data_IF_390305836706
#
_entry.id   IF_390305836706
#
_cell.length_a   1.000
_cell.length_b   1.000
_cell.length_c   1.000
_cell.angle_alpha   90.00
_cell.angle_beta   90.00
_cell.angle_gamma   90.00
#
_symmetry.space_group_name_H-M   'P 1'
#
loop_
_entity.id
_entity.type
_entity.pdbx_description
1 polymer ?
#
# COMPACT_ATOMS: atom_id res chain seq x y z
N UNK A 1 -5.33 15.20 -6.68
CA UNK A 1 -4.69 14.85 -7.32
C UNK A 1 -3.50 15.26 -6.99
N UNK A 2 -2.45 14.32 -6.55
CA UNK A 2 -1.26 14.44 -5.97
C UNK A 2 0.23 14.01 -7.07
N UNK A 3 0.95 14.73 -6.86
CA UNK A 3 2.06 14.67 -7.71
C UNK A 3 3.59 14.42 -6.64
N UNK A 4 4.57 13.42 -6.82
CA UNK A 4 5.93 14.08 -5.76
C UNK A 4 6.63 13.82 -6.89
N UNK A 5 8.01 14.37 -5.95
CA UNK A 5 9.38 13.87 -6.54
C UNK A 5 9.53 14.57 -7.76
N UNK A 6 9.18 15.45 -8.67
CA UNK A 6 9.09 16.24 -10.23
C UNK A 6 8.05 14.95 -11.05
N UNK A 7 7.06 14.52 -10.98
CA UNK A 7 6.57 13.71 -11.63
C UNK A 7 7.31 12.60 -11.79
N UNK A 8 7.97 11.73 -10.78
CA UNK A 8 7.95 10.32 -10.77
C UNK A 8 6.87 9.64 -10.47
N UNK A 9 5.98 10.10 -9.23
CA UNK A 9 4.69 9.46 -8.79
C UNK A 9 3.63 10.30 -8.71
N UNK A 10 1.97 9.41 -9.43
CA UNK A 10 0.98 10.34 -9.48
C UNK A 10 -0.33 9.41 -9.02
N UNK A 11 -1.25 9.92 -7.76
CA UNK A 11 -1.93 9.46 -7.71
C UNK A 11 -3.24 10.40 -7.58
N UNK A 12 -4.49 9.88 -7.63
CA UNK A 12 -5.44 9.87 -7.80
C UNK A 12 -6.43 9.05 -6.91
N UNK A 13 -7.25 9.58 -6.32
CA UNK A 13 -8.33 9.11 -4.73
C UNK A 13 -9.28 10.02 -5.61
N UNK A 14 -10.61 8.48 -5.65
CA UNK A 14 -12.05 9.18 -5.34
C UNK A 14 -12.51 8.89 -4.67
N UNK A 15 -13.70 9.67 -4.02
CA UNK A 15 -14.25 9.83 -2.79
C UNK A 15 -15.44 9.81 -3.17
N UNK A 16 -16.61 9.36 -2.16
CA UNK A 16 -17.95 9.30 -2.35
C UNK A 16 -18.39 10.03 -0.96
N UNK A 17 -19.03 11.28 -0.92
CA UNK A 17 -19.16 12.04 0.11
C UNK A 17 -20.20 13.13 -0.45
N UNK A 18 -21.36 14.17 0.61
CA UNK A 18 -22.34 15.10 -0.05
C UNK A 18 -20.92 16.31 0.04
N UNK A 19 -20.31 16.06 0.72
CA UNK A 19 -19.26 17.88 0.51
C UNK A 19 -18.95 18.32 -0.43
N UNK A 20 -19.11 19.79 -0.56
CA UNK A 20 -18.56 20.79 -1.35
C UNK A 20 -17.13 20.05 -1.89
N UNK A 21 -16.64 20.33 -3.46
CA UNK A 21 -15.61 19.73 -3.42
C UNK A 21 -13.65 20.84 -3.37
N UNK A 22 -14.49 21.78 -2.58
CA UNK A 22 -13.88 22.92 -1.95
C UNK A 22 -13.82 23.15 -0.65
N UNK A 23 -14.46 22.14 0.47
CA UNK A 23 -14.25 22.38 1.29
C UNK A 23 -12.34 22.00 1.48
N UNK A 24 -11.95 22.61 2.31
CA UNK A 24 -10.82 23.11 3.12
C UNK A 24 -10.00 21.86 4.27
N UNK A 25 -11.51 21.36 4.49
CA UNK A 25 -10.65 20.33 5.37
C UNK A 25 -11.03 18.64 4.49
N UNK A 26 -11.78 18.48 3.65
CA UNK A 26 -11.87 17.65 2.92
C UNK A 26 -10.58 17.44 1.77
N UNK A 27 -10.29 18.84 1.27
CA UNK A 27 -9.30 19.08 0.07
C UNK A 27 -7.77 18.32 0.76
N UNK A 28 -7.90 19.28 2.63
CA UNK A 28 -6.67 18.94 2.99
C UNK A 28 -6.62 17.14 3.13
N UNK A 29 -7.65 16.35 3.61
CA UNK A 29 -7.84 14.97 4.50
C UNK A 29 -7.07 13.88 2.99
N UNK A 30 -8.20 14.93 1.51
CA UNK A 30 -7.77 13.68 0.28
C UNK A 30 -6.18 13.67 -0.13
N UNK A 31 -5.41 15.12 -0.14
CA UNK A 31 -3.99 15.34 -0.04
C UNK A 31 -3.71 14.44 1.12
N UNK A 32 -3.78 14.63 1.67
CA UNK A 32 -2.94 13.47 2.51
C UNK A 32 -3.07 11.81 1.99
N UNK A 33 -4.32 11.30 2.10
CA UNK A 33 -4.16 9.93 1.60
C UNK A 33 -3.88 9.46 0.56
N UNK A 34 -4.17 10.91 -0.61
CA UNK A 34 -2.96 11.03 -2.10
C UNK A 34 -1.39 10.61 -1.88
N UNK A 35 -0.70 11.07 -0.36
CA UNK A 35 0.70 10.98 0.21
C UNK A 35 0.66 9.81 0.60
N UNK A 36 -0.11 9.39 1.40
CA UNK A 36 0.30 8.00 1.96
C UNK A 36 0.42 6.89 0.83
N UNK A 37 -0.71 6.34 0.16
CA UNK A 37 -0.55 5.86 -1.25
C UNK A 37 0.47 6.09 -2.11
N UNK A 38 1.01 7.23 -2.42
CA UNK A 38 2.39 7.73 -3.30
C UNK A 38 3.53 7.29 -1.97
N UNK A 39 3.30 7.12 -0.53
CA UNK A 39 4.96 6.84 -0.01
C UNK A 39 4.17 5.14 0.33
N UNK A 40 3.33 4.57 0.16
CA UNK A 40 3.37 2.97 0.97
C UNK A 40 3.04 2.14 -0.01
N UNK A 41 2.31 2.62 -1.32
CA UNK A 41 1.88 1.53 -2.30
C UNK A 41 1.22 0.59 -1.97
N UNK A 42 -0.10 0.92 -1.52
CA UNK A 42 -1.04 -0.60 -1.13
C UNK A 42 -1.51 -0.53 -2.37
N UNK A 43 -1.16 -2.44 -2.99
CA UNK A 43 -2.16 -2.70 -3.53
C UNK A 43 -3.61 -2.99 -3.24
N UNK A 44 -3.96 -2.60 -2.24
CA UNK A 44 -5.68 -2.87 -2.11
C UNK A 44 -6.33 -1.85 -1.72
N UNK A 45 -7.56 -1.35 -1.63
CA UNK A 45 -8.48 -0.52 -1.05
C UNK A 45 -8.74 -0.91 0.71
N UNK A 46 -9.31 -2.19 0.89
CA UNK A 46 -9.39 -3.07 2.38
C UNK A 46 -9.44 -4.23 2.07
N UNK A 47 -9.18 -5.08 2.94
CA UNK A 47 -9.17 -6.95 3.00
C UNK A 47 -10.19 -7.64 2.32
N UNK A 48 -11.51 -6.63 1.93
CA UNK A 48 -12.44 -7.35 0.85
C UNK A 48 -12.38 -7.38 -0.18
N UNK A 49 -11.10 -6.28 -0.83
CA UNK A 49 -10.78 -6.25 -1.76
C UNK A 49 -9.51 -7.06 -2.24
N UNK A 50 -9.08 -7.63 -1.29
CA UNK A 50 -7.62 -8.80 -1.84
C UNK A 50 -8.32 -10.04 -2.28
N UNK A 51 -7.82 -10.53 -3.50
CA UNK A 51 -8.61 -12.00 -3.71
C UNK A 51 -8.52 -13.28 -2.78
N UNK A 52 -9.15 -14.08 -2.87
CA UNK A 52 -8.85 -15.39 -2.28
C UNK A 52 -7.79 -15.96 -2.45
N UNK A 53 -7.15 -15.93 -3.37
CA UNK A 53 -5.98 -16.67 -4.23
C UNK A 53 -4.89 -16.14 -3.88
N UNK A 54 -4.63 -14.97 -3.33
CA UNK A 54 -3.63 -14.04 -2.84
C UNK A 54 -3.48 -14.41 -1.94
N UNK A 55 -4.40 -14.23 -1.14
CA UNK A 55 -4.32 -14.76 0.51
C UNK A 55 -4.21 -16.49 0.80
N UNK A 56 -4.84 -17.38 0.13
CA UNK A 56 -4.42 -18.13 -0.45
C UNK A 56 -2.65 -19.23 -0.49
N UNK A 57 -2.42 -18.24 -1.79
CA UNK A 57 -0.76 -18.26 -2.12
C UNK A 57 0.18 -17.80 -0.90
N UNK A 58 -0.33 -16.81 -0.14
CA UNK A 58 0.66 -15.88 0.74
C UNK A 58 0.63 -16.94 1.85
N UNK A 59 -0.68 -17.18 2.06
CA UNK A 59 -0.57 -18.58 3.44
C UNK A 59 0.70 -19.83 3.32
N UNK A 60 0.52 -20.07 1.78
CA UNK A 60 1.72 -21.12 1.29
C UNK A 60 2.76 -20.83 1.45
N UNK A 61 3.01 -19.46 0.84
CA UNK A 61 4.53 -19.18 1.07
C UNK A 61 5.04 -18.85 2.30
N UNK A 62 4.24 -18.43 3.62
CA UNK A 62 4.27 -18.70 4.81
C UNK A 62 4.70 -19.76 5.37
N UNK A 63 3.64 -20.57 4.87
CA UNK A 63 3.84 -22.43 5.62
C UNK A 63 5.21 -22.84 5.44
N UNK A 64 5.56 -22.78 3.65
CA UNK A 64 6.97 -23.21 3.53
C UNK A 64 7.54 -22.19 4.03
N UNK A 65 8.10 -21.24 4.48
CA UNK A 65 9.04 -20.41 4.97
C UNK A 65 9.42 -20.88 6.61
N UNK A 66 8.41 -21.18 7.12
CA UNK A 66 8.06 -21.76 8.32
C UNK A 66 8.74 -23.11 8.26
N UNK A 67 8.45 -24.11 8.08
CA UNK A 67 9.26 -25.21 7.24
C UNK A 67 10.30 -24.81 7.36
N UNK A 68 11.08 -24.02 6.71
CA UNK A 68 12.31 -24.36 6.45
C UNK A 68 13.35 -23.81 7.58
N UNK A 69 12.66 -22.58 8.67
CA UNK A 69 13.47 -22.05 9.80
C UNK A 69 13.26 -22.82 10.89
N UNK A 70 14.36 -23.28 11.59
CA UNK A 70 14.52 -24.90 12.53
C UNK A 70 14.50 -24.19 13.64
N UNK A 71 13.66 -22.91 13.64
CA UNK A 71 13.26 -21.99 15.31
C UNK A 71 11.53 -22.71 15.14
N UNK A 72 11.13 -23.01 14.01
CA UNK A 72 9.85 -22.88 13.50
C UNK A 72 9.03 -24.89 13.33
N UNK A 73 10.30 -25.39 12.95
CA UNK A 73 10.22 -26.57 12.56
C UNK A 73 9.58 -27.31 13.24
N UNK A 74 9.70 -27.43 14.77
CA UNK A 74 9.59 -27.92 15.89
C UNK A 74 8.30 -27.55 16.67
N UNK A 75 7.40 -26.85 16.06
CA UNK A 75 6.28 -26.19 16.58
C UNK A 75 5.22 -26.81 16.40
N UNK A 76 3.98 -26.94 17.32
CA UNK A 76 2.93 -27.63 17.15
C UNK A 76 2.18 -27.10 16.18
N UNK A 77 1.48 -27.57 15.33
CA UNK A 77 0.60 -27.20 13.81
C UNK A 77 -0.82 -25.75 14.77
N UNK A 78 -1.23 -25.89 15.26
CA UNK A 78 -2.09 -24.88 16.39
C UNK A 78 -1.15 -23.55 16.75
N UNK A 79 0.42 -23.96 16.74
CA UNK A 79 0.95 -22.69 16.83
C UNK A 79 1.59 -21.85 15.79
N UNK A 80 1.65 -22.84 14.85
CA UNK A 80 2.26 -22.22 13.57
C UNK A 80 1.22 -21.63 12.57
N UNK A 81 -0.67 -21.58 12.74
CA UNK A 81 -1.60 -21.58 12.33
C UNK A 81 -1.63 -19.98 12.54
N UNK A 82 -1.99 -20.16 13.84
CA UNK A 82 -1.99 -18.58 14.73
C UNK A 82 -0.59 -17.28 14.17
N UNK A 83 0.40 -18.06 14.09
CA UNK A 83 1.48 -17.25 13.81
C UNK A 83 1.36 -16.95 12.08
N UNK A 84 1.11 -17.86 11.58
CA UNK A 84 0.12 -17.59 9.76
C UNK A 84 -0.82 -16.65 9.97
N UNK A 85 -1.73 -16.53 10.40
CA UNK A 85 -3.09 -15.93 10.67
C UNK A 85 -2.28 -14.11 11.75
N UNK A 86 -1.69 -13.90 12.42
CA UNK A 86 -0.61 -12.78 12.19
C UNK A 86 0.34 -12.14 11.47
N UNK A 87 0.81 -13.52 10.76
CA UNK A 87 1.54 -12.79 9.39
C UNK A 87 0.39 -12.17 8.66
N UNK A 88 -0.88 -12.94 7.96
CA UNK A 88 -1.67 -12.28 7.24
C UNK A 88 -2.62 -10.87 7.69
N UNK A 89 -2.35 -10.78 8.67
CA UNK A 89 -3.32 -9.74 9.50
C UNK A 89 -2.09 -8.62 9.35
N UNK A 90 -0.69 -8.63 9.63
CA UNK A 90 0.41 -7.87 8.84
C UNK A 90 0.33 -7.96 7.43
N UNK A 91 0.00 -8.73 6.34
CA UNK A 91 0.09 -8.55 5.13
C UNK A 91 -0.86 -7.31 4.59
N UNK A 92 -2.25 -7.85 5.78
CA UNK A 92 -3.06 -6.53 5.45
C UNK A 92 -2.87 -5.43 5.97
N UNK A 93 -1.81 -5.24 6.53
CA UNK A 93 -1.78 -3.83 7.40
C UNK A 93 -0.75 -3.03 6.06
N UNK A 94 0.22 -3.48 5.44
CA UNK A 94 1.00 -3.65 4.42
C UNK A 94 -0.04 -3.26 3.19
N UNK A 95 -0.67 -4.31 2.60
CA UNK A 95 -0.94 -3.66 1.54
C UNK A 95 -2.71 -3.64 1.26
N UNK A 96 -3.01 -2.77 2.26
CA UNK A 96 -4.86 -2.31 2.12
C UNK A 96 -4.52 -1.16 3.17
N UNK A 97 -5.01 -0.01 2.13
CA UNK A 97 -4.92 1.05 2.06
C UNK A 97 -5.42 1.99 3.41
N UNK A 98 -7.07 1.15 4.12
CA UNK A 98 -7.56 1.69 5.03
C UNK A 98 -6.99 1.21 6.22
N UNK A 99 -6.41 0.00 6.25
CA UNK A 99 -5.47 -1.26 7.23
C UNK A 99 -4.13 -0.39 7.44
N UNK A 100 -3.85 0.43 6.74
CA UNK A 100 -2.39 1.26 6.75
C UNK A 100 -1.87 1.69 7.98
N UNK A 101 -1.33 2.01 8.60
CA UNK A 101 -0.28 2.71 9.72
C UNK A 101 -0.73 3.87 8.92
N UNK A 102 -1.14 5.27 9.74
CA UNK A 102 -0.99 6.26 8.75
C UNK A 102 0.27 6.93 9.26
N UNK A 103 1.24 7.32 7.84
CA UNK A 103 2.18 8.21 7.88
C UNK A 103 2.59 8.97 8.52
N UNK A 104 1.40 10.41 8.64
CA UNK A 104 1.41 11.65 9.20
C UNK A 104 1.31 11.32 11.03
N UNK A 105 0.55 10.04 11.45
CA UNK A 105 0.10 10.09 12.56
C UNK A 105 0.14 8.52 13.16
N UNK A 106 1.23 7.81 13.24
CA UNK A 106 1.55 6.77 13.44
C UNK A 106 0.32 6.10 14.44
N UNK A 107 -0.05 6.66 15.16
CA UNK A 107 -1.03 6.02 16.33
C UNK A 107 -2.37 5.38 15.92
N UNK A 108 -2.80 6.08 14.45
CA UNK A 108 -3.74 5.68 13.74
C UNK A 108 -3.70 4.62 12.20
N UNK A 109 -4.74 4.07 12.05
CA UNK A 109 -4.90 3.67 10.61
C UNK A 109 -5.66 4.83 9.63
N UNK A 110 -5.47 4.74 8.41
CA UNK A 110 -5.75 5.53 7.62
C UNK A 110 -7.18 5.43 7.40
N UNK A 111 -8.37 4.48 7.68
CA UNK A 111 -9.46 3.91 7.95
C UNK A 111 -9.87 5.13 9.15
N UNK A 112 -9.26 4.98 10.16
CA UNK A 112 -9.69 5.48 11.47
C UNK A 112 -9.07 7.24 10.55
N UNK A 113 -8.58 7.89 10.28
CA UNK A 113 -8.23 9.25 10.40
C UNK A 113 -9.51 9.68 9.61
N UNK A 114 -10.04 8.38 8.17
CA UNK A 114 -11.22 9.22 7.40
C UNK A 114 -12.23 9.17 8.32
N UNK A 115 -12.59 8.54 9.34
CA UNK A 115 -13.76 8.29 9.58
C UNK A 115 -13.68 9.28 11.11
N UNK A 116 -12.34 9.72 11.64
CA UNK A 116 -12.42 11.24 12.65
C UNK A 116 -12.52 11.92 11.63
N UNK A 117 -12.44 12.51 10.32
CA UNK A 117 -12.35 13.53 9.36
C UNK A 117 -13.83 13.92 9.38
N UNK A 118 -14.47 12.49 8.70
CA UNK A 118 -15.86 12.42 8.64
C UNK A 118 -16.80 12.89 9.63
N UNK A 119 -16.36 12.51 11.07
CA UNK A 119 -16.94 12.73 12.45
C UNK A 119 -16.77 14.37 12.59
N UNK A 120 -15.54 14.75 12.27
CA UNK A 120 -15.11 16.41 12.40
C UNK A 120 -16.51 17.09 11.50
N UNK A 121 -16.71 16.78 10.39
CA UNK A 121 -17.44 17.50 9.44
C UNK A 121 -18.58 17.05 9.49
N UNK A 122 -19.12 16.28 10.15
CA UNK A 122 -20.72 15.88 10.21
C UNK A 122 -21.48 15.26 8.50
N UNK A 123 -20.24 14.91 8.56
CA UNK A 123 -20.67 14.07 6.69
C UNK A 123 -20.02 12.65 6.60
N UNK A 124 -20.37 11.57 5.32
CA UNK A 124 -20.15 10.26 5.37
C UNK A 124 -19.22 10.72 4.48
N UNK A 125 -18.13 10.08 4.48
CA UNK A 125 -16.77 9.74 3.46
C UNK A 125 -16.47 8.73 3.29
N UNK A 126 -16.41 8.27 2.05
CA UNK A 126 -16.28 6.96 1.88
C UNK A 126 -14.94 7.11 0.82
N UNK A 127 -13.94 6.21 0.69
CA UNK A 127 -12.90 5.90 -0.19
C UNK A 127 -13.43 4.81 -1.52
N UNK A 128 -13.66 5.08 -2.68
CA UNK A 128 -13.97 4.63 -3.54
C UNK A 128 -13.29 3.17 -4.44
N UNK A 129 -11.98 4.25 -4.67
CA UNK A 129 -10.94 3.77 -5.35
C UNK A 129 -9.86 4.37 -5.35
N UNK A 130 -8.51 3.93 -5.43
CA UNK A 130 -7.20 4.99 -6.29
C UNK A 130 -6.45 4.48 -7.41
N UNK A 131 -5.92 5.19 -7.72
CA UNK A 131 -4.82 4.46 -8.65
C UNK A 131 -3.37 5.59 -8.12
N UNK A 132 -2.45 4.59 -8.61
CA UNK A 132 -0.77 5.10 -8.61
C UNK A 132 0.11 4.90 -9.69
N UNK A 133 0.42 6.14 -10.12
CA UNK A 133 1.49 5.77 -11.62
C UNK A 133 2.82 5.66 -11.04
N UNK A 134 3.75 5.34 -11.13
CA UNK A 134 5.26 5.30 -10.80
C UNK A 134 5.78 5.17 -12.32
N UNK A 135 7.13 6.29 -12.37
CA UNK A 135 7.26 6.53 -13.77
C UNK A 135 8.93 5.37 -14.10
N UNK A 136 8.33 4.31 -14.93
CA UNK A 136 9.31 3.31 -15.34
C UNK A 136 9.35 2.17 -14.87
N UNK A 137 7.96 1.67 -13.61
CA UNK A 137 6.89 1.06 -13.42
C UNK A 137 6.82 0.07 -14.60
N UNK A 138 7.14 -1.71 -14.00
CA UNK A 138 7.32 -2.65 -14.77
C UNK A 138 8.41 -2.68 -16.06
N UNK A 139 9.42 -1.54 -15.86
CA UNK A 139 10.54 -1.36 -17.24
C UNK A 139 12.19 -1.86 -16.56
N UNK A 140 12.19 -2.73 -17.03
CA UNK A 140 13.80 -3.23 -16.90
C UNK A 140 14.64 -2.05 -16.57
N UNK A 141 15.52 -1.81 -15.50
CA UNK A 141 16.62 -0.86 -15.90
C UNK A 141 17.59 -1.07 -17.00
N UNK A 142 17.78 0.04 -17.53
CA UNK A 142 18.95 -0.37 -18.45
C UNK A 142 20.09 -0.32 -17.96
N UNK A 143 21.11 -0.96 -17.78
CA UNK A 143 22.16 -0.93 -16.95
C UNK A 143 23.34 -0.99 -18.58
N UNK A 144 23.53 0.68 -19.03
CA UNK A 144 24.81 0.84 -19.94
C UNK A 144 25.87 0.95 -19.24
N UNK A 145 27.22 -0.25 -19.39
CA UNK A 145 28.28 0.07 -19.08
C UNK A 145 29.19 1.19 -20.40
N UNK A 146 29.12 2.79 -20.31
CA UNK A 146 29.82 3.45 -20.42
C UNK A 146 30.92 3.34 -21.03
N UNK A 147 32.24 2.52 -20.44
CA UNK A 147 33.09 2.23 -20.79
C UNK A 147 33.05 1.51 -22.00
N UNK A 148 32.38 0.10 -21.90
CA UNK A 148 32.53 -0.68 -23.23
C UNK A 148 31.60 -0.06 -24.11
N UNK A 149 30.72 1.18 -24.19
CA UNK A 149 30.34 1.99 -24.97
C UNK A 149 31.34 2.56 -26.05
N UNK A 150 31.98 3.53 -25.25
CA UNK A 150 33.10 4.33 -25.16
C UNK A 150 34.29 3.14 -26.19
N UNK A 151 34.73 2.79 -25.40
CA UNK A 151 35.69 1.46 -26.39
C UNK A 151 35.35 0.85 -27.54
N UNK A 152 34.06 0.49 -27.73
CA UNK A 152 33.34 0.40 -28.97
C UNK A 152 33.22 1.26 -30.29
N UNK A 153 33.54 2.55 -29.78
CA UNK A 153 33.41 4.04 -30.81
C UNK A 153 34.73 4.32 -31.10
N UNK A 154 35.59 3.90 -30.22
CA UNK A 154 37.33 4.15 -31.22
C UNK A 154 37.83 2.72 -31.70
N UNK A 155 36.98 2.67 -33.21
CA UNK A 155 37.67 1.52 -34.04
C UNK A 155 37.54 2.36 -35.22
#
# INVERSE_FOLDING_TARGET
>A
PYVHAGGKIGVLVNFDTALDTDNAEFVQMGKNIAMQIAAMNPAYLDEASVPAEVIEKEKEILIAQMKEDPKMANKPEAVLGKIVEGKIGKYYKENCLVDQQFVMDGDITVGKYVENTAKALGADIKIVSFVRFEKGEGIEKRVDDFAAEVAGMVK
#
